data_IF_903193054185
#
_entry.id   IF_903193054185
#
_cell.length_a   1.000
_cell.length_b   1.000
_cell.length_c   1.000
_cell.angle_alpha   90.00
_cell.angle_beta   90.00
_cell.angle_gamma   90.00
#
_symmetry.space_group_name_H-M   'P 1'
#
loop_
_entity.id
_entity.type
_entity.pdbx_description
1 polymer ?
#
# COMPACT_ATOMS: atom_id res chain seq x y z
N UNK A 1 -0.07 -23.61 -5.28
CA UNK A 1 -0.83 -22.51 -4.82
C UNK A 1 0.56 -21.08 -5.32
N UNK A 2 2.13 -20.95 -5.32
CA UNK A 2 2.63 -20.15 -5.05
C UNK A 2 2.87 -19.72 -6.70
N UNK A 3 2.50 -20.80 -8.05
CA UNK A 3 2.59 -20.30 -9.14
C UNK A 3 1.62 -19.66 -9.65
N UNK A 4 -0.01 -19.94 -9.00
CA UNK A 4 -1.10 -19.60 -9.47
C UNK A 4 -1.17 -18.35 -8.98
N UNK A 5 -0.43 -17.78 -7.42
CA UNK A 5 -0.45 -16.62 -7.02
C UNK A 5 0.11 -15.36 -7.62
N UNK A 6 1.22 -15.96 -8.02
CA UNK A 6 2.37 -15.48 -8.45
C UNK A 6 2.35 -14.92 -10.24
N UNK A 7 1.26 -15.74 -11.00
CA UNK A 7 0.90 -15.83 -12.13
C UNK A 7 -0.42 -14.37 -11.87
N UNK A 8 -1.27 -14.64 -11.38
CA UNK A 8 -2.22 -13.32 -10.72
C UNK A 8 -2.03 -11.97 -10.61
N UNK A 9 -0.09 -12.14 -9.48
CA UNK A 9 -0.08 -10.89 -9.03
C UNK A 9 0.83 -10.22 -10.37
N UNK A 10 1.87 -10.51 -11.54
CA UNK A 10 2.44 -10.65 -12.43
C UNK A 10 1.41 -10.33 -13.36
N UNK A 11 0.18 -10.93 -13.70
CA UNK A 11 -0.94 -10.16 -14.59
C UNK A 11 -1.57 -8.96 -14.11
N UNK A 12 -1.69 -8.93 -12.78
CA UNK A 12 -2.17 -7.20 -12.03
C UNK A 12 -0.92 -6.58 -12.57
N UNK A 13 0.06 -6.24 -12.23
CA UNK A 13 0.90 -5.88 -12.49
C UNK A 13 1.15 -4.88 -14.45
N UNK A 14 1.11 -6.28 -15.07
CA UNK A 14 1.22 -6.40 -16.53
C UNK A 14 -0.19 -5.05 -16.65
N UNK A 15 -1.33 -5.42 -16.56
CA UNK A 15 -2.55 -4.73 -16.40
C UNK A 15 -2.17 -3.12 -16.49
N UNK A 16 -1.65 -2.64 -15.31
CA UNK A 16 -1.68 -1.14 -14.94
C UNK A 16 -0.28 -0.90 -15.37
N UNK A 17 0.85 -1.37 -16.37
CA UNK A 17 1.67 -0.94 -17.41
C UNK A 17 1.45 -0.70 -18.54
N UNK A 18 0.00 -2.17 -19.26
CA UNK A 18 -0.68 -1.17 -20.35
C UNK A 18 -1.49 -0.36 -20.35
N UNK A 19 -2.13 -0.54 -19.10
CA UNK A 19 -3.33 0.69 -19.04
C UNK A 19 -2.73 1.92 -19.41
N UNK A 20 -1.52 2.13 -18.96
CA UNK A 20 -0.81 3.62 -19.18
C UNK A 20 -1.49 4.72 -18.17
N UNK A 21 -1.48 4.02 -17.28
CA UNK A 21 -1.94 4.28 -15.68
C UNK A 21 -0.75 5.45 -15.19
N UNK A 22 0.03 6.57 -15.89
CA UNK A 22 0.50 7.71 -16.05
C UNK A 22 -0.81 8.90 -16.23
N UNK A 23 -1.79 8.57 -15.32
CA UNK A 23 -2.45 9.38 -14.31
C UNK A 23 -1.71 10.00 -13.26
N UNK A 24 -1.22 10.73 -13.42
CA UNK A 24 0.14 11.80 -12.30
C UNK A 24 -0.60 10.91 -10.75
N UNK A 25 0.34 10.63 -11.10
CA UNK A 25 0.12 9.84 -9.18
C UNK A 25 0.32 10.71 -8.17
N UNK A 26 -0.72 11.63 -7.75
CA UNK A 26 -0.72 12.78 -6.95
C UNK A 26 -1.67 12.76 -5.78
N UNK A 27 -1.40 13.94 -4.82
CA UNK A 27 -2.45 13.91 -3.89
C UNK A 27 -2.00 12.86 -2.87
N UNK A 28 -2.78 13.14 -1.61
CA UNK A 28 -2.34 12.56 -0.35
C UNK A 28 -3.43 11.53 0.13
N UNK A 29 -2.14 10.21 0.15
CA UNK A 29 -2.93 8.96 0.52
C UNK A 29 -2.68 8.86 1.93
N UNK A 30 -3.57 7.71 2.98
CA UNK A 30 -3.51 7.42 3.68
C UNK A 30 -3.55 6.04 4.03
N UNK A 31 -2.43 5.63 5.03
CA UNK A 31 -2.24 4.34 4.86
C UNK A 31 -2.11 4.11 6.68
N UNK A 32 -3.55 3.03 6.63
CA UNK A 32 -3.01 2.36 8.52
C UNK A 32 -2.17 1.60 8.48
N UNK A 33 -1.73 1.04 9.18
CA UNK A 33 -0.42 -0.45 9.36
C UNK A 33 -0.28 -0.09 10.74
N UNK A 34 -0.20 -1.32 11.75
CA UNK A 34 0.60 -1.49 12.89
C UNK A 34 1.92 -1.02 13.21
N UNK A 35 1.90 -0.24 14.56
CA UNK A 35 3.14 0.62 14.66
C UNK A 35 4.23 0.27 14.18
N UNK A 36 4.88 -1.38 14.46
CA UNK A 36 6.29 -2.04 14.43
C UNK A 36 6.18 -2.08 12.82
N UNK A 37 5.26 -2.64 11.94
CA UNK A 37 5.44 -3.22 10.78
C UNK A 37 5.61 -1.27 9.94
N UNK A 38 4.42 -0.60 10.52
CA UNK A 38 4.65 0.86 9.63
C UNK A 38 6.37 1.66 9.83
N UNK A 39 6.68 1.44 11.43
CA UNK A 39 7.84 2.11 11.11
C UNK A 39 9.20 1.38 11.04
N UNK A 40 9.23 -0.11 11.04
CA UNK A 40 10.37 -0.81 11.03
C UNK A 40 10.73 -1.23 9.52
N UNK A 41 9.30 -1.47 8.50
CA UNK A 41 9.00 -2.30 7.25
C UNK A 41 8.79 -1.13 6.03
N UNK A 42 7.43 -0.25 6.79
CA UNK A 42 6.61 0.17 5.35
C UNK A 42 7.95 1.70 4.92
N UNK A 43 8.00 2.51 6.24
CA UNK A 43 8.44 3.87 6.37
C UNK A 43 9.84 3.66 5.47
N UNK A 44 10.76 3.08 5.22
CA UNK A 44 12.13 2.75 4.53
C UNK A 44 11.89 2.53 3.44
N UNK A 45 10.39 1.88 2.66
CA UNK A 45 9.74 1.99 1.31
C UNK A 45 9.50 2.94 0.43
N UNK A 46 8.60 3.43 1.26
CA UNK A 46 7.55 4.49 0.84
C UNK A 46 8.43 5.88 0.57
N UNK A 47 9.45 6.17 0.86
CA UNK A 47 10.77 6.56 0.51
C UNK A 47 10.50 6.55 -0.97
N UNK A 48 10.90 5.55 -1.35
CA UNK A 48 11.04 5.03 -2.92
C UNK A 48 10.24 5.25 -3.90
N UNK A 49 8.60 5.36 -3.70
CA UNK A 49 7.97 5.28 -3.88
C UNK A 49 7.26 6.81 -4.15
N UNK A 50 7.29 7.87 -3.09
CA UNK A 50 7.41 9.29 -2.96
C UNK A 50 8.43 9.98 -4.12
N UNK A 51 9.45 9.13 -3.93
CA UNK A 51 10.46 9.70 -4.89
C UNK A 51 10.57 9.56 -6.57
N UNK A 52 9.44 8.57 -6.78
CA UNK A 52 9.22 8.49 -7.85
C UNK A 52 7.95 9.00 -8.21
N UNK A 53 6.96 9.43 -7.33
CA UNK A 53 5.67 9.99 -7.46
C UNK A 53 5.93 11.16 -6.50
N UNK A 54 6.45 12.41 -7.31
CA UNK A 54 6.58 13.39 -6.35
C UNK A 54 5.71 14.26 -6.22
N UNK A 55 4.17 14.37 -6.67
CA UNK A 55 3.10 15.09 -6.53
C UNK A 55 2.11 14.38 -4.81
N UNK A 56 2.77 12.65 -5.06
CA UNK A 56 2.51 12.04 -3.97
C UNK A 56 2.86 12.42 -2.83
N UNK A 57 2.10 12.32 -1.63
CA UNK A 57 2.05 12.38 -0.21
C UNK A 57 1.08 11.36 0.61
N UNK A 58 2.58 10.26 1.13
CA UNK A 58 2.15 9.56 1.91
C UNK A 58 2.21 9.87 3.63
N UNK A 59 0.62 9.66 4.14
CA UNK A 59 0.51 9.56 5.37
C UNK A 59 0.49 7.80 6.46
N UNK A 60 1.53 7.87 6.74
CA UNK A 60 1.05 6.56 8.07
C UNK A 60 0.68 6.98 8.93
N UNK A 61 -0.23 6.01 9.28
CA UNK A 61 -1.20 6.59 10.14
C UNK A 61 -1.00 4.75 11.47
N UNK A 62 -0.68 5.58 12.72
CA UNK A 62 -0.61 4.42 13.22
C UNK A 62 -1.94 3.41 13.59
N UNK A 63 -2.18 2.12 13.40
CA UNK A 63 -3.49 1.17 13.87
C UNK A 63 -3.67 0.48 14.61
N UNK A 64 -4.49 -0.18 15.50
CA UNK A 64 -4.82 -1.01 16.82
C UNK A 64 -4.95 -1.92 15.76
N UNK A 65 -4.98 -3.63 16.30
CA UNK A 65 -5.08 -4.53 15.79
C UNK A 65 -6.54 -4.61 15.22
N UNK A 66 -7.76 -3.84 15.76
CA UNK A 66 -9.41 -3.81 15.92
C UNK A 66 -8.95 -2.41 14.20
N UNK A 67 -8.48 -2.18 12.88
CA UNK A 67 -9.45 -0.83 12.17
C UNK A 67 -9.99 -1.15 11.79
N UNK A 68 -10.97 -0.18 11.33
CA UNK A 68 -12.05 -0.27 10.63
C UNK A 68 -11.56 0.73 9.31
N UNK A 69 -11.62 0.63 8.30
CA UNK A 69 -11.63 1.43 6.62
C UNK A 69 -12.91 1.50 6.62
N UNK A 70 -13.99 1.65 6.96
CA UNK A 70 -15.37 2.10 6.60
C UNK A 70 -15.38 3.34 7.25
N UNK A 71 -14.69 3.67 8.73
CA UNK A 71 -14.66 5.22 9.18
C UNK A 71 -13.93 6.32 8.66
N UNK A 72 -13.69 6.03 7.37
CA UNK A 72 -12.39 6.79 6.36
C UNK A 72 -11.17 7.12 7.42
N UNK A 73 -11.16 6.67 8.19
CA UNK A 73 -9.25 6.73 9.38
C UNK A 73 -8.25 6.31 8.27
N UNK A 74 -8.84 5.47 7.15
CA UNK A 74 -7.02 5.30 6.32
C UNK A 74 -8.14 4.90 5.30
N UNK A 75 -7.03 5.36 3.93
CA UNK A 75 -7.40 5.01 2.83
C UNK A 75 -6.93 3.65 2.17
N UNK A 76 -5.82 3.68 2.51
CA UNK A 76 -5.80 1.84 2.68
C UNK A 76 -5.39 0.91 4.07
N UNK A 77 -5.36 -0.21 4.36
CA UNK A 77 -4.73 -0.26 5.41
C UNK A 77 -4.48 -1.69 5.25
N UNK A 78 -2.74 -1.99 5.96
CA UNK A 78 -2.12 -3.06 6.02
C UNK A 78 -2.29 -3.63 7.53
N UNK A 79 -2.55 -4.82 7.54
CA UNK A 79 -2.80 -5.89 8.38
C UNK A 79 -1.96 -7.06 8.72
N UNK A 80 -1.58 -7.72 9.46
CA UNK A 80 -0.76 -8.54 9.65
C UNK A 80 -1.46 -9.70 10.87
N UNK A 81 -1.82 -11.15 9.95
CA UNK A 81 -2.27 -12.10 10.68
C UNK A 81 -1.95 -12.94 10.82
N UNK A 82 -1.94 -14.46 11.55
CA UNK A 82 -1.07 -15.51 11.61
C UNK A 82 -2.31 -15.72 10.40
N UNK A 83 -1.06 -16.88 9.55
CA UNK A 83 -1.72 -17.95 8.19
C UNK A 83 -2.32 -19.42 9.56
N UNK A 84 -3.67 -19.67 9.08
CA UNK A 84 -4.43 -20.34 9.44
C UNK A 84 -3.95 -21.65 8.36
#
# INVERSE_FOLDING_TARGET
>A
LDIAERMEGDMIAARSTVAGEGDDVSGTVRIGAPDGFGVAFLAKRLGALTALHRELTIQLVPVPRSFSLSRREADIAITVERPT
#
